data_IF_797840532083
#
_entry.id   IF_797840532083
#
_cell.length_a   1.000
_cell.length_b   1.000
_cell.length_c   1.000
_cell.angle_alpha   90.00
_cell.angle_beta   90.00
_cell.angle_gamma   90.00
#
_symmetry.space_group_name_H-M   'P 1'
#
loop_
_entity.id
_entity.type
_entity.pdbx_description
1 polymer ?
#
# COMPACT_ATOMS: atom_id res chain seq x y z
N UNK A 1 12.42 -46.44 -61.38
CA UNK A 1 12.58 -47.62 -62.49
C UNK A 1 13.57 -48.15 -62.97
N UNK A 2 14.72 -47.51 -63.10
CA UNK A 2 15.44 -48.03 -63.95
C UNK A 2 16.63 -48.50 -62.88
N UNK A 3 16.93 -48.23 -61.45
CA UNK A 3 17.86 -48.97 -60.79
C UNK A 3 17.42 -50.34 -60.23
N UNK A 4 15.70 -50.52 -60.12
CA UNK A 4 15.33 -52.06 -59.85
C UNK A 4 15.64 -52.46 -61.00
N UNK A 5 15.69 -52.61 -62.17
CA UNK A 5 16.38 -53.59 -63.66
C UNK A 5 17.19 -53.83 -63.56
N UNK A 6 18.53 -52.65 -62.94
CA UNK A 6 20.18 -52.93 -62.91
C UNK A 6 20.32 -54.02 -61.79
N UNK A 7 19.40 -54.16 -60.59
CA UNK A 7 19.75 -54.62 -59.58
C UNK A 7 19.07 -56.32 -59.96
N UNK A 8 18.00 -56.24 -60.37
CA UNK A 8 17.43 -57.57 -61.03
C UNK A 8 18.37 -58.25 -62.07
N UNK A 9 19.02 -57.43 -62.65
CA UNK A 9 20.20 -58.27 -63.84
C UNK A 9 21.34 -58.62 -63.01
N UNK A 10 21.50 -57.33 -61.78
CA UNK A 10 22.98 -57.82 -61.04
C UNK A 10 22.83 -59.33 -60.39
N UNK A 11 21.99 -59.36 -59.73
CA UNK A 11 21.61 -60.46 -59.17
C UNK A 11 21.39 -61.64 -59.78
N UNK A 12 21.11 -61.95 -61.10
CA UNK A 12 20.24 -62.62 -62.06
C UNK A 12 21.82 -63.26 -62.55
N UNK A 13 23.01 -62.55 -62.85
CA UNK A 13 23.83 -61.98 -63.22
C UNK A 13 25.13 -62.64 -61.92
N UNK A 14 24.90 -62.69 -61.03
CA UNK A 14 25.98 -62.95 -59.66
C UNK A 14 24.74 -64.30 -59.12
N UNK A 15 24.58 -64.90 -59.38
CA UNK A 15 23.44 -65.92 -58.77
C UNK A 15 23.96 -67.19 -60.04
N UNK A 16 23.86 -66.88 -61.42
CA UNK A 16 23.11 -67.69 -62.20
C UNK A 16 23.80 -67.78 -63.08
N UNK A 17 25.20 -66.84 -63.82
CA UNK A 17 25.91 -66.41 -64.57
C UNK A 17 25.96 -67.31 -65.71
N UNK A 18 27.22 -68.26 -65.70
CA UNK A 18 27.23 -69.15 -66.99
C UNK A 18 26.06 -70.23 -66.68
N UNK A 19 25.22 -70.78 -65.55
CA UNK A 19 24.51 -71.83 -65.69
C UNK A 19 22.98 -71.02 -66.11
N UNK A 20 22.83 -70.43 -66.68
CA UNK A 20 21.39 -69.84 -67.63
C UNK A 20 21.36 -70.95 -69.10
N UNK A 21 21.89 -71.60 -69.42
CA UNK A 21 21.98 -72.14 -70.53
C UNK A 21 21.41 -73.82 -70.41
N UNK A 22 21.10 -74.20 -68.55
CA UNK A 22 20.81 -75.28 -68.54
C UNK A 22 18.86 -74.83 -68.17
N UNK A 23 18.26 -75.58 -69.28
CA UNK A 23 16.93 -75.15 -69.06
C UNK A 23 15.82 -75.76 -68.35
N UNK A 24 16.47 -76.98 -67.36
CA UNK A 24 15.58 -77.08 -66.12
C UNK A 24 15.84 -76.25 -65.31
N UNK A 25 17.12 -75.36 -64.60
CA UNK A 25 17.29 -74.31 -63.83
C UNK A 25 16.46 -73.26 -64.01
N UNK A 26 16.31 -72.86 -65.40
CA UNK A 26 14.97 -71.34 -65.97
C UNK A 26 14.15 -71.96 -65.66
N UNK A 27 13.59 -72.91 -65.80
CA UNK A 27 12.08 -73.70 -65.51
C UNK A 27 11.86 -73.55 -63.71
N UNK A 28 13.05 -74.03 -63.08
CA UNK A 28 13.04 -73.72 -61.37
C UNK A 28 12.61 -71.89 -61.23
N UNK A 29 13.75 -71.44 -61.99
CA UNK A 29 13.57 -69.77 -61.65
C UNK A 29 12.08 -69.08 -61.87
N UNK A 30 11.28 -69.41 -63.47
CA UNK A 30 10.65 -69.03 -64.01
C UNK A 30 9.04 -69.69 -62.73
N UNK A 31 9.10 -70.96 -62.00
CA UNK A 31 8.67 -71.20 -61.16
C UNK A 31 8.22 -70.70 -59.96
N UNK A 32 9.83 -70.26 -59.23
CA UNK A 32 9.77 -69.82 -58.19
C UNK A 32 9.17 -68.02 -58.17
N UNK A 33 9.81 -67.32 -59.27
CA UNK A 33 9.59 -66.33 -59.68
C UNK A 33 8.22 -66.28 -59.69
N UNK A 34 7.65 -67.15 -60.55
CA UNK A 34 5.83 -67.24 -60.93
C UNK A 34 5.17 -67.35 -59.55
N UNK A 35 5.82 -68.14 -58.29
CA UNK A 35 5.11 -67.94 -57.46
C UNK A 35 5.38 -66.70 -56.16
N UNK A 36 6.36 -66.14 -56.64
CA UNK A 36 6.71 -65.04 -55.84
C UNK A 36 6.11 -63.72 -56.16
N UNK A 37 5.89 -63.73 -57.74
CA UNK A 37 4.61 -63.05 -58.20
C UNK A 37 3.10 -63.47 -57.78
N UNK A 38 2.77 -64.35 -57.65
CA UNK A 38 1.15 -64.82 -57.10
C UNK A 38 1.22 -64.51 -55.59
N UNK A 39 2.47 -64.56 -55.05
CA UNK A 39 2.56 -64.67 -53.38
C UNK A 39 2.41 -62.67 -53.31
N UNK A 40 3.16 -61.80 -54.04
CA UNK A 40 2.87 -60.29 -54.11
C UNK A 40 1.76 -60.40 -54.54
N UNK A 41 1.22 -60.57 -55.40
CA UNK A 41 0.06 -60.25 -56.25
C UNK A 41 -1.63 -60.73 -55.43
N UNK A 42 -1.17 -62.14 -54.43
CA UNK A 42 -2.26 -61.87 -53.31
C UNK A 42 -2.03 -60.93 -51.98
N UNK A 43 -0.63 -60.79 -51.76
CA UNK A 43 -0.60 -59.74 -50.59
C UNK A 43 -0.87 -58.36 -51.01
N UNK A 44 -1.20 -57.36 -52.18
CA UNK A 44 -1.35 -56.90 -52.48
C UNK A 44 -2.67 -56.41 -52.55
N UNK A 45 -3.31 -57.78 -53.42
CA UNK A 45 -4.95 -57.63 -53.79
C UNK A 45 -5.85 -57.51 -52.57
N UNK A 46 -6.31 -55.93 -52.78
CA UNK A 46 -7.21 -55.14 -51.94
C UNK A 46 -8.68 -56.14 -51.21
N UNK A 47 -9.02 -57.18 -52.14
CA UNK A 47 -10.62 -57.52 -52.55
C UNK A 47 -10.21 -59.16 -51.59
N UNK A 48 -8.63 -59.13 -50.87
CA UNK A 48 -8.90 -60.53 -50.59
C UNK A 48 -8.72 -59.90 -48.66
N UNK A 49 -9.30 -60.33 -47.89
CA UNK A 49 -9.80 -60.13 -46.81
C UNK A 49 -8.22 -60.74 -45.60
N UNK A 50 -7.34 -61.96 -45.86
CA UNK A 50 -6.44 -62.43 -45.90
C UNK A 50 -4.93 -61.64 -45.87
N UNK A 51 -4.87 -61.08 -46.74
CA UNK A 51 -3.77 -59.81 -47.19
C UNK A 51 -3.46 -58.99 -45.96
N UNK A 52 -2.19 -58.87 -45.86
CA UNK A 52 -1.77 -58.68 -44.50
C UNK A 52 -2.04 -56.78 -44.72
N UNK A 53 -1.76 -56.89 -45.99
CA UNK A 53 -1.66 -55.13 -46.46
C UNK A 53 -3.13 -54.77 -46.98
N UNK A 54 -4.02 -55.62 -46.85
CA UNK A 54 -5.18 -55.02 -46.97
C UNK A 54 -6.01 -54.73 -45.35
N UNK A 55 -6.04 -55.73 -44.46
CA UNK A 55 -5.90 -55.50 -43.01
C UNK A 55 -5.34 -54.36 -42.26
N UNK A 56 -4.23 -53.73 -42.90
CA UNK A 56 -3.88 -52.73 -42.76
C UNK A 56 -4.38 -51.27 -43.35
N UNK A 57 -5.07 -51.41 -44.45
CA UNK A 57 -5.45 -50.78 -44.94
C UNK A 57 -7.16 -50.24 -44.17
N UNK A 58 -7.54 -51.31 -44.22
CA UNK A 58 -9.16 -51.09 -43.36
C UNK A 58 -8.74 -50.96 -41.78
N UNK A 59 -7.58 -51.38 -40.59
CA UNK A 59 -7.48 -50.78 -39.87
C UNK A 59 -6.73 -49.04 -40.05
N UNK A 60 -6.53 -48.77 -40.93
CA UNK A 60 -6.09 -47.44 -41.26
C UNK A 60 -7.12 -46.98 -41.16
N UNK A 61 -7.75 -46.77 -42.22
CA UNK A 61 -9.60 -46.03 -42.26
C UNK A 61 -10.00 -46.46 -41.40
N UNK A 62 -10.34 -47.11 -40.08
CA UNK A 62 -11.26 -46.91 -39.29
C UNK A 62 -10.01 -46.03 -38.07
N UNK A 63 -8.83 -45.92 -37.78
CA UNK A 63 -7.96 -44.96 -37.58
C UNK A 63 -8.19 -44.23 -37.51
N UNK A 64 -8.23 -43.60 -39.16
CA UNK A 64 -8.77 -42.19 -39.41
C UNK A 64 -10.41 -41.70 -38.88
N UNK A 65 -11.37 -42.59 -39.10
CA UNK A 65 -12.48 -41.85 -38.53
C UNK A 65 -12.43 -42.02 -37.10
N UNK A 66 -12.10 -42.50 -36.32
CA UNK A 66 -11.78 -42.41 -34.63
C UNK A 66 -10.89 -41.21 -34.29
N UNK A 67 -9.66 -40.88 -35.29
CA UNK A 67 -9.06 -39.93 -34.97
C UNK A 67 -10.34 -38.02 -35.64
N UNK A 68 -11.03 -38.82 -37.12
CA UNK A 68 -11.98 -37.45 -37.17
C UNK A 68 -13.58 -37.54 -36.09
N UNK A 69 -13.90 -38.71 -35.35
CA UNK A 69 -14.84 -38.51 -34.06
C UNK A 69 -14.11 -37.61 -33.19
N UNK A 70 -12.89 -37.73 -32.70
CA UNK A 70 -11.87 -37.44 -31.81
C UNK A 70 -11.95 -35.82 -32.14
N UNK A 71 -11.25 -35.61 -33.30
CA UNK A 71 -11.66 -34.11 -33.36
C UNK A 71 -12.96 -33.34 -33.53
N UNK A 72 -13.50 -33.76 -33.67
CA UNK A 72 -14.71 -33.62 -33.93
C UNK A 72 -15.43 -32.89 -32.21
N UNK A 73 -15.25 -34.28 -31.31
CA UNK A 73 -15.35 -34.05 -29.54
C UNK A 73 -14.26 -33.00 -29.49
N UNK A 74 -13.39 -33.22 -29.54
CA UNK A 74 -12.20 -31.80 -28.95
C UNK A 74 -12.39 -30.42 -29.53
N UNK A 75 -13.45 -30.22 -30.53
CA UNK A 75 -13.38 -29.17 -31.41
C UNK A 75 -14.60 -28.48 -30.72
N UNK A 76 -15.84 -29.65 -29.97
CA UNK A 76 -16.93 -29.45 -29.64
C UNK A 76 -16.60 -28.86 -27.88
N UNK A 77 -16.17 -29.43 -27.31
CA UNK A 77 -15.27 -29.25 -26.08
C UNK A 77 -14.45 -28.05 -25.95
N UNK A 78 -14.18 -27.65 -26.80
CA UNK A 78 -13.29 -26.38 -27.06
C UNK A 78 -14.42 -25.26 -27.16
N UNK A 79 -15.12 -25.34 -27.88
CA UNK A 79 -16.26 -23.98 -28.02
C UNK A 79 -17.25 -24.29 -26.70
N UNK A 80 -17.36 -25.16 -25.95
CA UNK A 80 -18.39 -24.96 -24.90
C UNK A 80 -16.64 -24.20 -23.71
N UNK A 81 -15.73 -24.71 -23.81
CA UNK A 81 -14.31 -24.21 -22.93
C UNK A 81 -14.89 -22.36 -23.03
N UNK A 82 -14.53 -22.06 -24.62
CA UNK A 82 -14.67 -20.74 -25.12
C UNK A 82 -15.89 -20.03 -24.73
N UNK A 83 -17.08 -20.30 -24.26
CA UNK A 83 -18.24 -20.00 -24.28
C UNK A 83 -18.08 -19.87 -22.55
N UNK A 84 -17.21 -21.07 -21.79
CA UNK A 84 -17.54 -20.37 -20.34
C UNK A 84 -16.52 -19.79 -20.14
N UNK A 85 -15.34 -19.58 -20.24
CA UNK A 85 -14.61 -18.52 -20.53
C UNK A 85 -15.52 -17.58 -20.48
N UNK A 86 -16.03 -17.22 -21.19
CA UNK A 86 -16.19 -15.70 -21.77
C UNK A 86 -17.69 -15.47 -20.40
N UNK A 87 -18.53 -16.43 -20.55
CA UNK A 87 -19.05 -16.50 -18.99
C UNK A 87 -18.58 -15.76 -17.83
N UNK A 88 -17.25 -16.47 -17.59
CA UNK A 88 -16.36 -16.18 -16.20
C UNK A 88 -16.13 -14.68 -16.49
N UNK A 89 -15.60 -13.92 -17.50
CA UNK A 89 -15.04 -12.85 -17.80
C UNK A 89 -16.47 -11.47 -17.59
N UNK A 90 -17.43 -12.50 -17.87
CA UNK A 90 -18.68 -11.30 -17.30
C UNK A 90 -18.69 -11.50 -16.17
N UNK A 91 -18.77 -12.13 -15.07
CA UNK A 91 -19.09 -12.62 -13.95
C UNK A 91 -17.72 -11.64 -13.39
N UNK A 92 -16.67 -12.22 -13.86
CA UNK A 92 -15.51 -11.33 -13.11
C UNK A 92 -15.59 -9.69 -13.04
N UNK A 93 -15.71 -9.18 -14.29
CA UNK A 93 -16.01 -7.86 -14.25
C UNK A 93 -17.30 -7.53 -12.84
N UNK A 94 -17.99 -7.84 -13.21
CA UNK A 94 -19.18 -7.69 -12.47
C UNK A 94 -18.47 -7.26 -10.96
N UNK A 95 -17.75 -8.76 -10.75
CA UNK A 95 -16.91 -8.98 -8.93
C UNK A 95 -16.24 -7.91 -9.01
N UNK A 96 -15.53 -7.05 -10.16
CA UNK A 96 -14.88 -6.29 -9.77
C UNK A 96 -15.65 -4.83 -9.69
N UNK A 97 -16.66 -4.38 -10.28
CA UNK A 97 -17.68 -3.29 -9.58
C UNK A 97 -18.05 -3.43 -8.99
N UNK A 98 -18.79 -4.43 -8.15
CA UNK A 98 -18.82 -4.59 -6.55
C UNK A 98 -17.49 -4.43 -5.44
N UNK A 99 -16.19 -4.82 -6.03
CA UNK A 99 -15.10 -4.73 -5.42
C UNK A 99 -14.60 -3.00 -4.74
N UNK A 100 -14.82 -2.48 -5.88
CA UNK A 100 -14.53 -1.01 -6.10
C UNK A 100 -15.63 -0.20 -5.93
N UNK A 101 -17.09 -0.87 -5.81
CA UNK A 101 -17.84 0.11 -4.73
C UNK A 101 -17.74 -0.26 -3.31
N UNK A 102 -17.70 -1.86 -2.77
CA UNK A 102 -17.28 -1.54 -1.92
C UNK A 102 -16.31 -0.91 -0.78
N UNK A 103 -15.01 -0.79 -2.13
CA UNK A 103 -13.94 -0.59 -1.35
C UNK A 103 -14.27 1.63 -0.66
N UNK A 104 -15.09 2.17 -2.15
CA UNK A 104 -15.48 3.56 -1.95
C UNK A 104 -16.43 3.86 -0.67
N UNK A 105 -17.20 2.82 -0.52
CA UNK A 105 -18.48 2.91 0.78
C UNK A 105 -17.47 2.63 1.73
N UNK A 106 -15.90 1.42 2.04
CA UNK A 106 -15.10 1.71 3.18
C UNK A 106 -14.61 2.64 3.42
N UNK A 107 -13.94 3.00 2.16
CA UNK A 107 -13.22 4.65 2.20
C UNK A 107 -14.30 5.84 3.05
N UNK A 108 -14.96 5.44 2.61
CA UNK A 108 -16.16 6.85 2.96
C UNK A 108 -16.79 6.49 4.73
N UNK A 109 -17.04 5.06 4.73
CA UNK A 109 -17.31 4.70 6.17
C UNK A 109 -15.92 5.19 6.73
N UNK A 110 -14.51 5.27 6.75
CA UNK A 110 -13.64 5.18 7.51
C UNK A 110 -13.38 7.01 7.52
N UNK A 111 -13.57 7.34 6.52
CA UNK A 111 -13.53 8.94 6.37
C UNK A 111 -14.47 9.28 7.61
N UNK A 112 -16.36 9.09 7.55
CA UNK A 112 -16.45 9.45 8.60
C UNK A 112 -16.86 8.89 9.90
N UNK A 113 -16.00 7.99 10.08
CA UNK A 113 -15.34 7.45 12.01
C UNK A 113 -14.98 8.41 11.93
N UNK A 114 -14.04 8.93 11.48
CA UNK A 114 -12.63 10.20 12.20
C UNK A 114 -13.06 11.38 12.30
N UNK A 115 -14.29 12.12 10.72
CA UNK A 115 -15.16 12.94 11.79
C UNK A 115 -15.83 12.59 12.85
N UNK A 116 -16.69 11.79 13.20
CA UNK A 116 -17.44 11.44 14.58
C UNK A 116 -16.11 11.32 15.50
N UNK A 117 -15.07 10.74 15.41
CA UNK A 117 -14.31 10.63 16.34
C UNK A 117 -13.58 12.23 17.06
N UNK A 118 -13.60 13.25 15.91
CA UNK A 118 -12.81 14.35 16.48
C UNK A 118 -13.95 15.11 16.77
N UNK A 119 -15.36 14.77 16.16
CA UNK A 119 -16.70 15.59 16.88
C UNK A 119 -16.94 15.31 18.58
N UNK A 120 -16.72 14.26 18.68
CA UNK A 120 -16.89 13.47 20.22
C UNK A 120 -16.01 14.05 21.15
N UNK A 121 -14.18 13.97 20.70
CA UNK A 121 -13.50 14.74 21.38
C UNK A 121 -13.63 15.81 21.79
N UNK A 122 -14.33 16.74 20.48
CA UNK A 122 -14.49 18.02 20.61
C UNK A 122 -15.33 18.17 21.81
N UNK A 123 -16.22 17.11 21.41
CA UNK A 123 -17.99 17.76 22.81
C UNK A 123 -17.33 17.07 24.18
N UNK A 124 -16.19 15.83 24.25
CA UNK A 124 -15.70 16.04 25.17
C UNK A 124 -14.97 17.09 26.00
N UNK A 125 -13.49 17.16 25.22
CA UNK A 125 -13.28 18.82 25.49
C UNK A 125 -14.03 19.53 25.96
N UNK A 126 -15.48 19.99 25.24
CA UNK A 126 -16.23 20.81 25.87
C UNK A 126 -16.46 20.77 26.86
N UNK A 127 -17.18 19.66 27.92
CA UNK A 127 -17.38 19.09 28.68
C UNK A 127 -16.92 18.94 30.20
N UNK A 128 -15.73 18.64 29.81
CA UNK A 128 -14.22 18.33 30.41
C UNK A 128 -13.69 19.77 30.89
N UNK A 129 -13.62 20.78 29.87
CA UNK A 129 -13.45 22.50 30.09
C UNK A 129 -14.32 22.96 31.55
N UNK A 130 -16.12 22.21 31.03
CA UNK A 130 -16.75 23.18 31.83
C UNK A 130 -16.54 22.59 33.09
N UNK A 131 -16.13 21.17 33.40
CA UNK A 131 -16.17 20.51 34.73
C UNK A 131 -14.61 20.77 35.46
N UNK A 132 -13.89 21.80 34.64
CA UNK A 132 -12.64 22.07 35.18
C UNK A 132 -11.60 21.04 35.63
N UNK A 133 -11.57 19.66 34.90
CA UNK A 133 -10.75 18.98 34.77
C UNK A 133 -9.59 19.39 34.21
N UNK A 134 -8.03 19.99 33.97
CA UNK A 134 -7.64 20.35 33.41
C UNK A 134 -6.34 19.40 32.81
N UNK A 135 -6.08 17.90 33.63
CA UNK A 135 -5.89 16.53 33.29
C UNK A 135 -6.22 16.15 32.37
N UNK A 136 -7.92 15.70 32.62
CA UNK A 136 -8.64 15.22 31.08
C UNK A 136 -8.74 15.87 29.90
N UNK A 137 -8.56 17.41 30.37
CA UNK A 137 -8.60 18.27 29.02
C UNK A 137 -7.28 17.49 28.27
N UNK A 138 -6.10 17.92 28.99
CA UNK A 138 -4.96 17.78 27.95
C UNK A 138 -4.83 16.25 27.60
N UNK A 139 -5.33 15.19 28.13
CA UNK A 139 -4.79 13.92 27.18
C UNK A 139 -6.34 13.69 26.15
N UNK A 140 -7.36 14.46 26.31
CA UNK A 140 -8.46 14.47 25.10
C UNK A 140 -7.30 15.36 24.21
N UNK A 141 -6.72 16.29 24.59
CA UNK A 141 -5.70 17.11 23.35
C UNK A 141 -4.75 16.51 23.03
N UNK A 142 -4.14 15.73 23.21
CA UNK A 142 -3.23 14.28 23.57
C UNK A 142 -3.78 13.56 22.36
N UNK A 143 -4.79 12.83 22.49
CA UNK A 143 -5.77 11.73 21.70
C UNK A 143 -6.17 12.78 20.25
N UNK A 144 -6.21 13.93 19.97
CA UNK A 144 -6.66 14.86 18.74
C UNK A 144 -5.63 14.85 18.33
N UNK A 145 -4.16 15.67 18.75
CA UNK A 145 -2.89 15.28 18.27
C UNK A 145 -2.82 14.04 17.54
N UNK A 146 -2.32 13.12 18.27
CA UNK A 146 -2.27 11.68 18.03
C UNK A 146 -2.91 11.22 16.86
N UNK A 147 -4.03 11.89 16.33
CA UNK A 147 -4.79 11.20 15.42
C UNK A 147 -4.28 12.19 13.87
N UNK A 148 -3.96 13.43 14.31
CA UNK A 148 -3.60 14.15 13.48
C UNK A 148 -2.31 13.63 12.73
N UNK A 149 -0.99 13.21 13.95
CA UNK A 149 0.22 12.62 13.11
C UNK A 149 -0.34 11.17 12.77
N UNK A 150 -0.99 10.16 12.97
CA UNK A 150 -1.74 9.57 11.90
C UNK A 150 -2.33 9.73 10.84
N UNK A 151 -2.90 11.09 10.35
CA UNK A 151 -3.30 11.36 9.20
C UNK A 151 -2.41 12.02 8.72
N UNK A 152 -1.11 12.26 8.54
CA UNK A 152 -0.06 13.22 8.32
C UNK A 152 0.23 12.70 6.79
N UNK A 153 0.53 11.27 6.93
CA UNK A 153 0.10 10.67 5.22
C UNK A 153 -1.06 10.16 4.38
N UNK A 154 -2.27 10.74 4.91
CA UNK A 154 -3.49 10.70 4.27
C UNK A 154 -4.10 11.86 3.06
N UNK A 155 -4.06 11.45 1.89
CA UNK A 155 -4.49 12.45 1.13
C UNK A 155 -5.66 12.97 0.81
N UNK A 156 -6.62 13.21 2.15
CA UNK A 156 -7.30 13.91 2.33
C UNK A 156 -6.80 15.70 2.60
N UNK A 157 -7.50 16.17 2.07
CA UNK A 157 -7.06 17.42 2.41
C UNK A 157 -7.73 18.35 3.62
N UNK A 158 -9.12 17.97 2.83
CA UNK A 158 -10.19 18.44 3.87
C UNK A 158 -10.17 17.93 5.16
N UNK A 159 -10.48 16.82 5.48
CA UNK A 159 -10.00 16.69 6.66
C UNK A 159 -9.00 16.43 7.49
N UNK A 160 -7.81 17.03 6.83
CA UNK A 160 -6.22 17.29 7.68
C UNK A 160 -6.99 18.95 8.31
N UNK A 161 -7.29 19.67 7.15
CA UNK A 161 -7.23 21.19 6.98
C UNK A 161 -8.33 21.44 8.91
N UNK A 162 -9.63 20.35 8.56
CA UNK A 162 -10.80 20.38 9.63
C UNK A 162 -9.94 20.24 11.03
N UNK A 163 -9.46 19.13 10.71
CA UNK A 163 -8.40 18.52 12.12
C UNK A 163 -8.03 19.53 12.45
N UNK A 164 -6.68 20.31 11.70
CA UNK A 164 -5.84 21.93 12.54
C UNK A 164 -6.55 22.66 12.65
N UNK A 165 -7.90 22.99 12.42
CA UNK A 165 -8.65 24.32 12.46
C UNK A 165 -9.75 23.87 14.05
N UNK A 166 -9.77 22.77 14.44
CA UNK A 166 -10.24 22.11 15.66
C UNK A 166 -9.21 22.22 16.29
N UNK A 167 -7.65 21.58 16.09
CA UNK A 167 -6.37 21.61 17.07
C UNK A 167 -6.51 22.81 17.44
N UNK A 168 -5.74 24.14 16.24
CA UNK A 168 -6.04 25.52 16.70
C UNK A 168 -7.09 26.12 17.87
N UNK A 169 -8.25 25.99 17.18
CA UNK A 169 -9.28 26.17 17.82
C UNK A 169 -8.95 25.78 19.48
N UNK A 170 -8.90 24.53 19.62
CA UNK A 170 -8.88 23.89 21.14
C UNK A 170 -7.44 24.01 21.66
N UNK A 171 -6.44 24.81 20.90
CA UNK A 171 -5.24 25.01 21.63
C UNK A 171 -5.46 26.41 22.12
N UNK A 172 -6.32 27.18 21.31
CA UNK A 172 -6.30 28.51 22.25
C UNK A 172 -7.24 28.38 23.25
N UNK A 173 -8.30 27.83 23.41
CA UNK A 173 -9.44 27.56 24.51
C UNK A 173 -8.41 27.15 25.64
N UNK A 174 -7.72 26.37 25.51
CA UNK A 174 -7.17 25.80 26.76
C UNK A 174 -5.71 26.62 26.91
N UNK A 175 -4.97 27.09 25.58
CA UNK A 175 -3.98 28.06 26.37
C UNK A 175 -4.72 29.46 27.28
N UNK A 176 -5.62 30.02 26.72
CA UNK A 176 -6.14 31.01 27.80
C UNK A 176 -6.77 30.74 28.81
N UNK A 177 -7.19 29.45 28.96
CA UNK A 177 -7.44 29.09 30.43
C UNK A 177 -6.49 28.82 31.26
N UNK A 178 -5.46 28.10 31.10
CA UNK A 178 -4.29 27.79 31.98
C UNK A 178 -3.50 28.58 31.84
N UNK A 179 -3.54 29.97 31.01
CA UNK A 179 -3.01 31.31 31.03
C UNK A 179 -2.97 31.72 32.20
N UNK A 180 -4.81 32.24 32.54
CA UNK A 180 -5.53 32.65 33.83
C UNK A 180 -4.70 31.79 35.18
N UNK A 181 -5.00 30.19 34.81
CA UNK A 181 -4.75 30.07 36.20
C UNK A 181 -2.85 30.02 36.39
N UNK A 182 -2.27 30.12 35.10
CA UNK A 182 -0.56 30.37 35.54
C UNK A 182 -0.42 31.86 36.14
N UNK A 183 -1.39 32.61 35.89
CA UNK A 183 -1.08 33.72 36.41
C UNK A 183 -1.83 34.29 37.79
N UNK A 184 -2.98 33.22 37.97
CA UNK A 184 -3.01 33.02 39.39
C UNK A 184 -1.95 32.58 39.81
N UNK A 185 -1.61 31.49 39.93
CA UNK A 185 -0.87 30.53 40.27
C UNK A 185 1.01 32.00 40.87
N UNK A 186 1.29 32.28 39.79
CA UNK A 186 2.09 32.86 39.70
C UNK A 186 2.44 34.62 40.58
N UNK A 187 0.93 34.87 41.06
CA UNK A 187 0.62 35.92 41.90
C UNK A 187 0.77 35.36 43.16
N UNK A 188 0.51 34.17 43.32
CA UNK A 188 0.28 32.99 44.94
C UNK A 188 1.70 33.16 45.01
N UNK A 189 2.63 32.93 44.22
CA UNK A 189 4.36 32.45 44.68
C UNK A 189 4.88 34.04 44.45
N UNK A 190 4.63 35.25 44.23
CA UNK A 190 4.79 36.82 44.03
C UNK A 190 6.11 36.89 42.51
N UNK A 191 5.71 35.55 41.71
CA UNK A 191 6.57 35.85 40.80
C UNK A 191 5.89 37.36 39.42
N UNK A 192 6.98 37.70 39.67
CA UNK A 192 8.21 38.15 39.33
C UNK A 192 8.60 38.35 40.88
N UNK A 193 10.22 37.91 41.31
CA UNK A 193 10.14 38.53 42.79
C UNK A 193 11.12 39.59 42.55
N UNK A 194 9.84 40.61 43.22
CA UNK A 194 10.88 42.36 42.87
C UNK A 194 10.37 43.20 44.21
N UNK A 195 10.32 42.58 45.08
CA UNK A 195 10.33 43.73 46.67
C UNK A 195 11.63 43.17 46.63
N UNK A 196 12.18 44.27 47.40
CA UNK A 196 14.09 44.99 47.64
C UNK A 196 14.42 43.83 49.05
N UNK A 197 12.83 43.59 49.55
CA UNK A 197 12.90 42.35 50.64
C UNK A 197 13.04 41.03 49.91
N UNK A 198 14.24 40.68 49.73
CA UNK A 198 14.52 39.22 49.26
C UNK A 198 14.01 38.24 50.59
N UNK A 199 13.40 38.58 50.83
CA UNK A 199 12.63 37.87 52.70
C UNK A 199 11.84 36.62 51.72
N UNK A 200 12.63 35.43 51.58
CA UNK A 200 12.16 33.78 52.03
C UNK A 200 10.39 33.86 52.39
N UNK A 201 10.01 34.48 51.62
CA UNK A 201 8.19 34.01 51.05
C UNK A 201 8.94 32.47 50.45
N UNK A 202 8.86 31.35 51.12
CA UNK A 202 9.10 29.81 50.86
C UNK A 202 7.74 29.95 50.35
N UNK A 203 7.09 29.54 48.64
CA UNK A 203 6.30 29.27 48.30
C UNK A 203 5.78 27.93 49.11
N UNK A 204 4.47 28.07 49.60
CA UNK A 204 4.08 26.55 50.22
C UNK A 204 4.11 24.92 49.00
N UNK A 205 4.67 24.03 49.67
CA UNK A 205 5.16 23.41 48.40
C UNK A 205 3.64 22.86 47.81
N UNK A 206 2.71 23.17 48.22
CA UNK A 206 1.20 22.98 47.10
C UNK A 206 1.21 23.95 46.20
N UNK A 207 2.01 25.01 46.07
CA UNK A 207 1.65 26.05 45.60
C UNK A 207 2.86 26.13 44.05
N UNK A 208 3.94 25.49 44.49
CA UNK A 208 4.82 24.82 43.10
C UNK A 208 4.40 23.73 43.00
N UNK A 209 4.11 22.70 43.88
CA UNK A 209 3.07 21.47 43.21
C UNK A 209 1.83 22.02 41.92
N UNK A 210 1.30 22.64 42.48
CA UNK A 210 0.11 23.10 41.17
C UNK A 210 0.61 24.38 40.31
N UNK A 211 1.79 24.92 40.47
CA UNK A 211 2.99 25.81 39.29
C UNK A 211 3.15 24.59 38.08
N UNK A 212 3.64 23.24 38.65
CA UNK A 212 5.07 22.39 38.28
C UNK A 212 3.76 21.70 37.10
N UNK A 213 2.21 21.22 37.63
CA UNK A 213 1.19 20.92 37.21
C UNK A 213 0.63 21.71 35.81
N UNK A 214 0.59 22.67 36.34
CA UNK A 214 -0.18 24.04 35.07
C UNK A 214 0.93 23.96 34.06
N UNK A 215 2.31 24.08 34.74
CA UNK A 215 3.27 24.12 33.82
C UNK A 215 3.54 22.79 32.90
N UNK A 216 3.53 21.74 32.99
CA UNK A 216 3.39 20.71 32.16
C UNK A 216 2.14 20.19 31.41
N UNK A 217 1.18 20.60 31.92
CA UNK A 217 0.11 20.76 31.20
C UNK A 217 -0.10 21.37 29.81
N UNK A 218 0.55 23.23 30.10
CA UNK A 218 1.01 23.72 29.05
C UNK A 218 2.25 23.48 28.05
N UNK A 219 2.75 22.46 28.61
CA UNK A 219 3.96 22.16 27.42
C UNK A 219 3.78 20.89 26.67
N UNK A 220 2.47 20.14 27.14
CA UNK A 220 1.71 19.07 26.57
C UNK A 220 0.87 19.71 25.53
N UNK A 221 0.33 20.75 25.69
CA UNK A 221 -0.77 21.38 24.76
C UNK A 221 0.17 22.12 23.61
N UNK A 222 1.56 22.03 23.66
CA UNK A 222 2.22 22.58 22.58
C UNK A 222 1.72 22.05 21.41
N UNK A 223 1.71 22.60 20.52
CA UNK A 223 1.18 22.57 18.77
C UNK A 223 2.22 21.84 18.74
N UNK A 224 2.13 20.75 17.79
CA UNK A 224 2.81 20.05 16.94
C UNK A 224 3.91 20.71 16.23
N UNK A 225 5.39 20.19 16.60
CA UNK A 225 6.28 20.92 15.43
C UNK A 225 6.29 21.06 13.83
N UNK A 226 5.20 19.82 13.21
CA UNK A 226 5.26 19.71 12.46
C UNK A 226 3.61 20.70 11.26
N UNK A 227 2.81 21.12 12.66
CA UNK A 227 2.15 22.20 12.22
C UNK A 227 2.38 23.73 12.51
N UNK A 228 3.32 23.53 13.43
CA UNK A 228 4.00 24.97 13.54
C UNK A 228 4.83 25.66 12.83
N UNK A 229 4.01 26.63 11.97
CA UNK A 229 5.64 27.39 11.17
C UNK A 229 6.47 27.97 11.53
N UNK A 230 7.92 27.16 11.19
CA UNK A 230 9.02 28.45 11.89
C UNK A 230 8.75 29.66 11.33
N UNK A 231 9.10 30.97 11.52
CA UNK A 231 10.77 31.19 12.25
C UNK A 231 10.32 32.37 12.73
N UNK A 232 10.78 32.63 14.19
CA UNK A 232 11.41 34.27 14.31
C UNK A 232 12.40 34.54 13.34
N UNK A 233 12.10 35.32 12.81
CA UNK A 233 13.66 35.96 12.76
C UNK A 233 14.39 36.96 13.02
N UNK A 234 15.14 36.41 13.78
CA UNK A 234 15.97 37.30 15.04
C UNK A 234 16.92 37.87 13.75
N UNK A 235 16.83 39.12 14.78
CA UNK A 235 17.96 40.54 14.73
C UNK A 235 19.13 39.89 14.22
N UNK A 236 19.11 38.70 14.59
CA UNK A 236 20.76 38.02 14.78
C UNK A 236 20.52 37.14 13.43
N UNK A 237 20.00 36.68 12.59
CA UNK A 237 19.97 36.46 11.35
C UNK A 237 19.74 34.43 11.75
N UNK A 238 19.82 34.01 12.71
CA UNK A 238 19.69 32.88 13.21
C UNK A 238 18.36 32.02 12.88
N UNK A 239 17.69 31.13 12.99
CA UNK A 239 16.64 30.78 13.12
C UNK A 239 16.69 30.02 14.38
N UNK A 240 15.64 30.56 15.24
CA UNK A 240 15.59 29.92 16.86
C UNK A 240 14.40 29.27 17.02
N UNK A 241 14.15 27.98 17.53
CA UNK A 241 12.79 27.40 18.49
C UNK A 241 11.75 28.57 18.42
N UNK A 242 10.58 28.63 18.74
CA UNK A 242 9.87 29.16 19.22
C UNK A 242 10.30 28.33 20.86
N UNK A 243 10.15 29.59 22.04
CA UNK A 243 9.99 29.33 23.25
C UNK A 243 8.95 28.44 23.77
N UNK A 244 9.21 27.58 25.02
CA UNK A 244 7.87 26.87 25.39
C UNK A 244 7.30 27.87 26.02
N UNK A 245 5.37 27.44 25.96
CA UNK A 245 4.36 28.10 26.15
C UNK A 245 4.66 28.97 28.07
N UNK A 246 5.22 27.73 28.78
CA UNK A 246 5.02 28.23 29.87
C UNK A 246 5.87 29.57 29.91
N UNK A 247 7.47 29.38 29.22
CA UNK A 247 8.16 30.51 29.69
C UNK A 247 7.94 31.51 28.95
N UNK A 248 7.55 31.28 27.56
CA UNK A 248 6.97 32.64 27.04
C UNK A 248 6.14 33.34 27.94
N UNK A 249 5.37 32.91 28.57
CA UNK A 249 4.07 33.85 29.72
C UNK A 249 5.04 33.87 31.14
N UNK A 250 5.83 33.00 31.53
CA UNK A 250 6.44 33.66 32.37
C UNK A 250 7.54 35.42 32.52
N UNK A 251 7.75 34.92 31.32
CA UNK A 251 8.98 35.97 30.62
C UNK A 251 8.06 37.42 30.85
N UNK A 252 6.40 37.85 30.20
CA UNK A 252 5.40 38.68 29.85
C UNK A 252 5.71 39.69 30.90
N UNK A 253 5.93 38.96 32.40
CA UNK A 253 5.81 39.92 33.95
C UNK A 253 7.40 40.43 33.10
N UNK A 254 8.62 40.11 33.27
CA UNK A 254 9.45 40.59 33.50
C UNK A 254 9.84 41.33 31.75
N UNK A 255 9.35 41.30 30.58
CA UNK A 255 9.36 42.17 29.58
C UNK A 255 8.24 43.40 29.96
N UNK A 256 7.29 43.06 30.88
CA UNK A 256 6.55 44.47 30.75
C UNK A 256 7.23 45.56 32.13
N UNK A 257 8.27 44.78 33.12
CA UNK A 257 9.08 45.50 33.84
C UNK A 257 10.50 46.03 33.02
N UNK A 258 10.76 45.52 31.96
CA UNK A 258 11.79 45.87 31.28
C UNK A 258 11.49 46.98 30.82
N UNK A 259 10.60 46.77 29.83
CA UNK A 259 10.24 47.86 28.89
C UNK A 259 9.71 49.05 30.25
N UNK A 260 9.16 48.92 31.26
CA UNK A 260 8.75 50.11 31.97
C UNK A 260 10.07 51.00 32.55
N UNK A 261 11.43 50.09 32.86
CA UNK A 261 12.41 50.31 33.26
C UNK A 261 13.79 51.25 32.15
N UNK A 262 13.54 50.51 30.96
CA UNK A 262 14.35 50.98 30.03
C UNK A 262 13.80 52.26 28.78
N UNK A 263 12.17 52.00 28.98
CA UNK A 263 11.66 52.87 28.16
C UNK A 263 10.69 54.10 28.69
N UNK A 264 10.93 53.57 30.35
CA UNK A 264 10.15 55.15 31.11
C UNK A 264 10.57 56.11 30.55
N UNK A 265 10.23 57.32 31.44
CA UNK A 265 10.07 58.60 31.25
C UNK A 265 11.46 58.78 31.97
N UNK A 266 12.09 57.88 32.90
CA UNK A 266 13.39 57.96 33.54
C UNK A 266 14.39 57.30 32.77
N UNK A 267 15.03 58.34 31.63
CA UNK A 267 16.18 57.54 30.71
C UNK A 267 17.65 56.77 31.28
N UNK A 268 17.52 55.20 32.15
CA UNK A 268 18.26 54.38 32.34
C UNK A 268 19.08 53.52 31.69
N UNK A 269 18.41 53.46 30.34
CA UNK A 269 19.25 53.30 28.78
C UNK A 269 20.57 54.46 28.54
N UNK A 270 21.83 54.50 28.72
CA UNK A 270 22.59 55.42 28.89
C UNK A 270 23.78 54.84 28.08
N UNK A 271 24.57 55.62 26.93
CA UNK A 271 25.66 54.96 26.17
C UNK A 271 26.76 54.70 27.27
N UNK A 272 26.92 55.75 28.31
CA UNK A 272 27.85 56.06 29.44
C UNK A 272 27.76 55.16 30.34
N UNK A 273 26.78 53.83 30.35
CA UNK A 273 26.20 53.28 31.32
C UNK A 273 25.64 52.10 30.99
N UNK A 274 26.36 51.06 30.20
CA UNK A 274 25.91 50.17 29.33
C UNK A 274 25.38 48.68 30.42
N UNK A 275 25.46 49.11 31.80
CA UNK A 275 25.57 48.20 33.27
C UNK A 275 24.43 47.89 33.60
N UNK A 276 23.50 49.08 32.91
CA UNK A 276 22.08 48.91 33.51
C UNK A 276 20.87 48.77 32.42
#
# INVERSE_FOLDING_TARGET
>A
MTGLRSHVVQELNEKYGDDLLDLGKCIELQHKLLQEKLEIEREINLENNDSSIAKMVINSEKVIENINAAISEAEEITELIDKDLHNVEEVRTSIHEYKDKTNTVQCLLQYMKVIQQIEYLSTELKTQVAKKDDEQCVTIFANLTEISRNLENFSGKHLYEYLKDCIYFWHNVLKDKLSKDLDEALKLIKWPFTSANFSLVVPLPNHIQKLQIIAEYLLEIEIPSEMATPTVQSALLSEFPPLCLPIQMMLESLKKRFTYHFYGTRQTNREDKPEW
#
